data_IF_102219971589
#
_entry.id   IF_102219971589
#
_cell.length_a   1.000
_cell.length_b   1.000
_cell.length_c   1.000
_cell.angle_alpha   90.00
_cell.angle_beta   90.00
_cell.angle_gamma   90.00
#
_symmetry.space_group_name_H-M   'P 1'
#
loop_
_entity.id
_entity.type
_entity.pdbx_description
1 polymer ?
#
# COMPACT_ATOMS: atom_id res chain seq x y z
N UNK A 1 7.56 14.59 -17.12
CA UNK A 1 7.56 13.35 -15.50
C UNK A 1 6.19 13.14 -15.56
N UNK A 2 5.97 11.96 -15.75
CA UNK A 2 3.69 11.40 -15.99
C UNK A 2 4.17 11.24 -14.71
N UNK A 3 3.01 11.34 -14.33
CA UNK A 3 1.85 11.72 -12.84
C UNK A 3 1.61 10.60 -12.17
N UNK A 4 2.50 9.62 -12.20
CA UNK A 4 1.99 8.10 -11.89
C UNK A 4 1.54 8.29 -10.44
N UNK A 5 0.66 8.08 -10.12
CA UNK A 5 0.51 7.18 -8.73
C UNK A 5 0.49 6.13 -8.48
N UNK A 6 0.57 5.49 -6.76
CA UNK A 6 1.01 4.33 -6.22
C UNK A 6 -0.30 3.04 -6.62
N UNK A 7 -1.29 3.61 -6.70
CA UNK A 7 -2.43 2.66 -7.47
C UNK A 7 -2.19 2.19 -9.05
N UNK A 8 -1.43 2.86 -9.58
CA UNK A 8 -0.75 2.56 -11.06
C UNK A 8 0.15 1.56 -10.80
N UNK A 9 0.93 1.30 -10.01
CA UNK A 9 2.32 0.07 -9.72
C UNK A 9 1.85 -1.21 -8.90
N UNK A 10 0.09 -1.06 -7.94
CA UNK A 10 -0.07 -2.02 -6.76
C UNK A 10 0.18 -3.37 -7.94
N UNK A 11 -0.54 -3.73 -9.27
CA UNK A 11 -0.60 -5.04 -9.81
C UNK A 11 0.90 -5.28 -10.05
N UNK A 12 1.53 -4.40 -10.90
CA UNK A 12 2.94 -4.95 -11.29
C UNK A 12 4.40 -5.31 -10.01
N UNK A 13 3.70 -4.51 -9.06
CA UNK A 13 4.44 -4.73 -7.77
C UNK A 13 3.79 -6.04 -7.59
N UNK A 14 2.09 -7.06 -6.95
CA UNK A 14 2.01 -8.06 -6.86
C UNK A 14 2.48 -8.89 -7.75
N UNK A 15 2.57 -9.22 -8.81
CA UNK A 15 2.97 -10.17 -10.03
C UNK A 15 4.89 -9.90 -9.69
N UNK A 16 5.25 -9.26 -9.50
CA UNK A 16 6.09 -8.96 -8.97
C UNK A 16 6.62 -10.08 -8.01
N UNK A 17 5.95 -9.38 -6.73
CA UNK A 17 5.92 -10.51 -5.30
C UNK A 17 5.54 -12.00 -5.57
N UNK A 18 4.63 -12.67 -6.55
CA UNK A 18 4.03 -13.79 -7.21
C UNK A 18 5.06 -14.27 -7.86
N UNK A 19 5.75 -13.84 -8.98
CA UNK A 19 6.10 -14.24 -10.09
C UNK A 19 7.90 -14.75 -10.04
N UNK A 20 8.23 -13.34 -9.36
CA UNK A 20 9.89 -13.25 -9.27
C UNK A 20 10.52 -14.03 -7.95
N UNK A 21 9.70 -13.50 -6.94
CA UNK A 21 9.46 -13.48 -5.53
C UNK A 21 8.96 -14.79 -5.01
N UNK A 22 8.58 -15.67 -5.88
CA UNK A 22 7.65 -16.89 -5.45
C UNK A 22 6.58 -16.89 -4.22
N UNK A 23 6.08 -15.68 -3.61
CA UNK A 23 5.20 -15.32 -2.43
C UNK A 23 4.31 -16.57 -2.61
N UNK A 24 3.78 -17.30 -1.43
CA UNK A 24 2.26 -17.56 -1.22
C UNK A 24 0.99 -16.54 -1.70
N UNK A 25 -0.01 -17.38 -2.19
CA UNK A 25 -1.06 -16.84 -2.87
C UNK A 25 -1.91 -15.77 -1.64
N UNK A 26 -1.85 -15.79 -0.34
CA UNK A 26 -2.06 -15.28 1.02
C UNK A 26 -1.36 -13.98 1.21
N UNK A 27 0.32 -14.27 0.94
CA UNK A 27 1.13 -13.05 1.32
C UNK A 27 0.33 -12.44 0.14
N UNK A 28 0.04 -12.85 -1.55
CA UNK A 28 -0.09 -11.45 -2.42
C UNK A 28 -1.49 -11.01 -1.77
N UNK A 29 -2.44 -11.38 -1.50
CA UNK A 29 -3.84 -11.26 -0.74
C UNK A 29 -3.49 -10.41 0.29
N UNK A 30 -2.41 -10.17 1.33
CA UNK A 30 -2.45 -9.65 2.26
C UNK A 30 -1.90 -8.37 2.07
N UNK A 31 -0.88 -8.08 0.71
CA UNK A 31 0.21 -7.07 0.45
C UNK A 31 -0.99 -6.22 -0.21
N UNK A 32 -2.24 -6.36 -1.46
CA UNK A 32 -3.22 -6.47 -1.81
C UNK A 32 -3.96 -5.42 -1.00
N UNK A 33 -4.61 -6.14 0.32
CA UNK A 33 -5.69 -5.56 1.34
C UNK A 33 -4.25 -4.45 2.12
N UNK A 34 -3.24 -4.49 2.39
CA UNK A 34 -2.44 -3.38 2.93
C UNK A 34 -2.44 -2.23 2.14
N UNK A 35 -2.23 -2.38 0.88
CA UNK A 35 -1.71 -1.43 -0.02
C UNK A 35 -3.02 -0.33 -0.58
N UNK A 36 -4.40 -1.24 -0.61
CA UNK A 36 -5.36 -0.77 -0.73
C UNK A 36 -5.98 0.32 0.41
N UNK A 37 -5.55 -0.42 1.13
CA UNK A 37 -6.15 0.53 2.90
C UNK A 37 -5.46 1.40 2.96
N UNK A 38 -3.80 1.66 2.60
CA UNK A 38 -3.06 2.45 2.55
C UNK A 38 -3.57 3.61 1.65
N UNK A 39 -4.31 3.18 0.53
CA UNK A 39 -4.73 4.72 -0.11
C UNK A 39 -5.89 5.29 0.47
N UNK A 40 -7.00 4.03 0.52
CA UNK A 40 -8.35 4.46 1.08
C UNK A 40 -8.10 5.54 2.56
N UNK A 41 -7.04 5.10 3.45
CA UNK A 41 -6.78 6.17 4.67
C UNK A 41 -5.88 7.79 4.20
N UNK A 42 -5.31 7.72 3.15
CA UNK A 42 -4.29 8.76 3.05
C UNK A 42 -4.49 9.56 1.38
N UNK A 43 -4.81 8.54 0.59
CA UNK A 43 -5.37 9.38 -0.71
C UNK A 43 -4.36 8.43 -1.97
N UNK A 44 -4.89 8.33 -2.56
CA UNK A 44 -3.71 8.18 -3.99
C UNK A 44 -2.89 8.59 -4.30
N UNK A 45 -1.43 8.60 -3.44
CA UNK A 45 -0.20 9.63 -4.12
C UNK A 45 0.09 9.92 -4.93
N UNK A 46 0.37 10.72 -5.66
CA UNK A 46 1.99 10.66 -6.70
C UNK A 46 3.20 9.76 -6.13
N UNK A 47 3.74 8.91 -6.90
CA UNK A 47 5.36 8.53 -6.69
C UNK A 47 6.16 8.85 -5.75
N UNK A 48 6.52 9.92 -6.79
CA UNK A 48 7.46 11.30 -6.49
C UNK A 48 6.80 12.45 -5.27
N UNK A 49 5.80 12.04 -4.38
CA UNK A 49 5.71 13.06 -3.43
C UNK A 49 6.13 13.23 -2.78
N UNK A 50 6.83 15.14 -2.74
CA UNK A 50 6.99 15.08 -1.25
C UNK A 50 6.77 15.24 -0.21
N UNK A 51 5.22 14.70 0.19
CA UNK A 51 4.56 14.43 1.36
C UNK A 51 4.39 12.79 1.13
N UNK A 52 5.12 11.92 0.48
CA UNK A 52 5.00 10.59 1.23
C UNK A 52 5.48 10.20 2.47
N UNK A 53 6.70 10.46 3.07
CA UNK A 53 7.14 9.99 4.48
C UNK A 53 5.73 10.87 5.35
N UNK A 54 5.33 12.43 5.12
CA UNK A 54 4.18 12.59 5.95
C UNK A 54 2.64 11.68 6.16
N UNK A 55 2.48 11.00 4.87
CA UNK A 55 1.50 10.38 4.74
C UNK A 55 1.93 9.31 4.91
N UNK A 56 2.62 8.54 5.36
CA UNK A 56 3.02 7.16 5.85
C UNK A 56 2.67 7.40 7.68
N UNK A 57 3.27 8.59 8.10
CA UNK A 57 2.89 8.63 9.10
C UNK A 57 1.51 8.97 9.56
N UNK A 58 0.76 9.70 8.97
CA UNK A 58 -1.00 9.74 9.27
C UNK A 58 -1.31 8.08 8.62
N UNK A 59 -0.90 7.66 7.82
CA UNK A 59 -1.41 6.52 7.84
C UNK A 59 -1.21 5.22 9.05
N UNK A 60 -0.15 5.52 9.30
CA UNK A 60 -0.02 4.48 10.89
C UNK A 60 -0.35 5.55 12.10
N UNK A 61 -0.72 6.39 12.29
CA UNK A 61 -1.34 7.43 13.37
C UNK A 61 -2.89 6.97 13.01
N UNK A 62 -3.39 6.96 11.73
CA UNK A 62 -4.76 6.32 11.59
C UNK A 62 -5.48 4.99 12.28
N UNK A 63 -4.29 4.05 12.08
CA UNK A 63 -4.41 2.78 12.51
C UNK A 63 -4.37 2.61 13.38
N UNK A 64 -3.35 3.12 14.63
CA UNK A 64 -3.31 2.83 15.78
C UNK A 64 -4.58 3.97 16.58
N UNK A 65 -4.96 5.05 15.76
CA UNK A 65 -6.66 5.68 16.64
C UNK A 65 -7.59 4.53 16.45
N UNK A 66 -7.53 3.67 15.21
CA UNK A 66 -8.72 3.11 15.04
C UNK A 66 -8.45 1.82 16.07
N UNK A 67 -7.53 1.30 16.72
CA UNK A 67 -6.94 0.15 17.10
C UNK A 67 -7.22 -0.81 16.42
N UNK A 68 -6.60 -0.55 14.75
CA UNK A 68 -6.33 -1.31 14.07
C UNK A 68 -5.70 -2.56 13.89
N UNK A 69 -5.95 -4.09 14.29
CA UNK A 69 -5.41 -5.15 14.79
C UNK A 69 -5.47 -5.92 13.24
N UNK A 70 -4.78 -6.75 12.92
CA UNK A 70 -4.30 -7.37 11.52
C UNK A 70 -5.10 -8.76 12.11
N UNK A 71 -6.20 -8.97 13.19
CA UNK A 71 -6.60 -9.98 13.36
C UNK A 71 -7.59 -10.33 11.92
N UNK A 72 -7.53 -11.76 11.63
CA UNK A 72 -8.17 -12.71 11.01
C UNK A 72 -9.56 -12.76 11.67
#
# INVERSE_FOLDING_TARGET
MENYKISDFIEDFLIAKNVEEGCASSTIKAYRYDLQKFIELVGDLQINSPLLRQKIRLFLKKLNEINYTKKG
#
